data_IF_495718392737
#
_entry.id   IF_495718392737
#
_cell.length_a   1.000
_cell.length_b   1.000
_cell.length_c   1.000
_cell.angle_alpha   90.00
_cell.angle_beta   90.00
_cell.angle_gamma   90.00
#
_symmetry.space_group_name_H-M   'P 1'
#
loop_
_entity.id
_entity.type
_entity.pdbx_description
1 polymer ?
#
# COMPACT_ATOMS: atom_id res chain seq x y z
N UNK A 1 -39.62 -4.43 -7.04
CA UNK A 1 -38.42 -3.98 -5.94
C UNK A 1 -37.56 -3.39 -6.44
N UNK A 2 -37.34 -1.31 -6.27
CA UNK A 2 -36.17 -0.84 -6.28
C UNK A 2 -34.89 -1.22 -5.63
N UNK A 3 -33.36 -1.57 -6.39
CA UNK A 3 -32.62 -1.69 -5.93
C UNK A 3 -32.05 -0.95 -4.99
N UNK A 4 -31.60 -0.88 -4.35
CA UNK A 4 -30.62 0.22 -3.53
C UNK A 4 -29.24 0.41 -4.37
N UNK A 5 -28.63 1.65 -4.65
CA UNK A 5 -27.28 1.89 -4.99
C UNK A 5 -26.53 2.73 -4.07
N UNK A 6 -25.39 2.23 -3.48
CA UNK A 6 -24.95 3.39 -2.36
C UNK A 6 -23.51 3.53 -2.75
N UNK A 7 -23.18 4.82 -3.02
CA UNK A 7 -21.44 4.90 -3.19
C UNK A 7 -20.73 5.75 -2.12
N UNK A 8 -19.84 4.86 -1.33
CA UNK A 8 -18.84 5.20 0.08
C UNK A 8 -17.79 5.52 -0.53
N UNK A 9 -17.19 6.55 -0.33
CA UNK A 9 -15.80 7.02 0.13
C UNK A 9 -15.24 7.41 1.15
N UNK A 10 -14.13 6.45 1.29
CA UNK A 10 -13.28 6.57 2.50
C UNK A 10 -11.98 7.64 2.64
N UNK A 11 -11.49 8.35 3.06
CA UNK A 11 -9.96 8.76 3.17
C UNK A 11 -9.21 8.47 4.23
N UNK A 12 -7.87 8.09 4.74
CA UNK A 12 -7.44 7.83 5.63
C UNK A 12 -5.75 8.49 5.62
N UNK A 13 -5.28 8.63 6.54
CA UNK A 13 -4.15 9.50 6.37
C UNK A 13 -3.03 9.58 7.61
N UNK A 14 -2.29 8.89 7.81
CA UNK A 14 -1.17 8.87 8.93
C UNK A 14 0.13 8.96 9.00
N UNK A 15 0.34 10.22 9.73
CA UNK A 15 1.48 10.94 9.97
C UNK A 15 2.24 10.36 10.93
N UNK A 16 3.72 9.81 11.04
CA UNK A 16 4.36 9.01 11.88
C UNK A 16 5.94 9.81 12.27
N UNK A 17 6.22 10.48 12.98
CA UNK A 17 6.98 11.19 13.11
C UNK A 17 8.01 10.45 14.33
N UNK A 18 9.06 9.77 14.00
CA UNK A 18 10.30 9.84 14.67
C UNK A 18 11.38 10.38 14.84
N UNK A 19 12.30 10.27 15.71
CA UNK A 19 13.27 10.98 16.18
C UNK A 19 14.44 10.00 16.87
N UNK A 20 15.45 8.95 15.97
CA UNK A 20 16.04 8.61 16.94
C UNK A 20 17.36 8.87 16.82
N UNK A 21 17.83 8.99 18.23
CA UNK A 21 19.74 9.16 18.34
C UNK A 21 20.40 8.19 18.46
N UNK A 22 21.50 8.22 17.55
CA UNK A 22 22.27 7.05 17.79
C UNK A 22 23.67 7.44 17.99
N UNK A 23 24.22 6.73 19.24
CA UNK A 23 25.48 6.88 19.79
C UNK A 23 26.80 6.92 18.38
N UNK A 24 26.60 5.80 17.34
CA UNK A 24 27.71 5.39 17.01
C UNK A 24 27.59 5.89 15.20
N UNK A 25 26.54 6.83 14.92
CA UNK A 25 26.18 7.54 13.68
C UNK A 25 27.54 8.71 13.39
N UNK A 26 28.13 8.38 12.91
CA UNK A 26 29.46 9.24 12.43
C UNK A 26 28.63 9.90 11.54
N UNK A 27 27.88 10.01 10.59
CA UNK A 27 26.79 10.93 9.82
C UNK A 27 25.58 11.53 9.71
N UNK A 28 24.87 10.73 10.70
CA UNK A 28 23.39 11.80 10.62
C UNK A 28 23.02 11.86 12.49
N UNK A 29 22.89 12.99 12.32
CA UNK A 29 22.85 13.49 14.19
C UNK A 29 20.86 13.63 14.02
N UNK A 30 20.22 12.23 14.14
CA UNK A 30 18.51 12.57 14.24
C UNK A 30 18.09 11.69 12.92
N UNK A 31 18.52 10.37 13.16
CA UNK A 31 17.80 9.62 11.70
C UNK A 31 16.47 9.50 12.23
N UNK A 32 15.07 8.80 11.15
CA UNK A 32 14.05 8.54 11.39
C UNK A 32 14.41 7.18 11.64
N UNK A 33 13.50 6.50 12.18
CA UNK A 33 13.37 5.24 12.22
C UNK A 33 13.12 4.24 11.42
N UNK A 34 14.23 3.10 10.97
CA UNK A 34 14.20 2.02 9.85
C UNK A 34 12.70 2.02 9.63
N UNK A 35 12.18 1.35 8.49
CA UNK A 35 10.98 0.89 8.21
C UNK A 35 9.83 1.80 8.17
N UNK A 36 10.12 2.86 9.26
CA UNK A 36 9.01 3.64 9.49
C UNK A 36 8.99 4.88 8.23
N UNK A 37 7.62 4.15 7.50
CA UNK A 37 7.15 5.57 6.36
C UNK A 37 6.43 6.62 6.92
N UNK A 38 6.92 8.13 6.65
CA UNK A 38 6.54 9.38 7.65
C UNK A 38 4.88 9.08 7.45
N UNK A 39 4.30 9.19 6.04
CA UNK A 39 3.28 9.38 5.49
C UNK A 39 2.57 8.15 4.86
N UNK A 40 1.39 7.62 5.37
CA UNK A 40 0.65 6.54 4.55
C UNK A 40 -0.31 7.41 4.56
N UNK A 41 -1.22 6.79 3.06
CA UNK A 41 -2.47 7.92 2.37
C UNK A 41 -3.19 6.71 1.96
N UNK A 42 -4.35 6.22 2.28
CA UNK A 42 -5.16 5.65 1.96
C UNK A 42 -6.93 5.79 1.75
N UNK A 43 -7.21 5.60 0.60
CA UNK A 43 -8.14 6.31 -0.16
C UNK A 43 -8.42 4.68 -0.87
N UNK A 44 -10.35 4.60 -0.67
CA UNK A 44 -11.12 3.58 -0.93
C UNK A 44 -12.49 4.45 -1.56
N UNK A 45 -13.08 3.85 -2.53
CA UNK A 45 -14.20 3.65 -3.48
C UNK A 45 -14.86 2.99 -3.14
N UNK A 46 -15.91 2.23 -2.58
CA UNK A 46 -16.62 1.10 -2.48
C UNK A 46 -17.88 1.61 -2.88
N UNK A 47 -18.77 1.18 -3.77
CA UNK A 47 -20.12 0.83 -4.55
C UNK A 47 -20.82 -0.12 -4.19
N UNK A 48 -21.93 -0.12 -3.64
CA UNK A 48 -22.76 -1.61 -2.93
C UNK A 48 -23.97 -1.32 -4.12
N UNK A 49 -24.21 -2.12 -4.30
CA UNK A 49 -25.53 -3.01 -5.32
C UNK A 49 -26.57 -3.50 -4.69
N UNK A 50 -27.41 -3.84 -3.97
CA UNK A 50 -28.74 -4.67 -3.54
C UNK A 50 -29.96 -4.65 -4.00
N UNK A 51 -29.96 -5.60 -4.75
CA UNK A 51 -31.86 -6.07 -5.38
C UNK A 51 -32.21 -7.25 -5.05
N UNK A 52 -33.02 -7.50 -4.22
CA UNK A 52 -33.60 -8.14 -3.33
C UNK A 52 -32.55 -9.58 -2.35
N UNK A 53 -32.87 -10.67 -3.00
CA UNK A 53 -31.52 -11.06 -2.36
C UNK A 53 -29.90 -11.36 -2.91
N UNK A 54 -29.78 -10.53 -3.91
CA UNK A 54 -28.71 -10.20 -4.60
C UNK A 54 -27.95 -9.00 -4.14
N UNK A 55 -26.79 -8.91 -3.81
CA UNK A 55 -25.79 -8.16 -3.86
C UNK A 55 -24.57 -8.09 -4.16
N UNK A 56 -23.83 -6.74 -4.77
CA UNK A 56 -22.88 -6.72 -5.24
C UNK A 56 -22.00 -5.42 -4.30
N UNK A 57 -20.89 -5.78 -4.01
CA UNK A 57 -20.19 -4.61 -3.23
C UNK A 57 -18.29 -4.72 -3.97
N UNK A 58 -18.04 -3.71 -4.58
CA UNK A 58 -17.00 -3.66 -5.47
C UNK A 58 -16.53 -2.27 -5.13
N UNK A 59 -15.43 -2.79 -4.28
CA UNK A 59 -14.38 -1.62 -3.68
C UNK A 59 -13.18 -1.18 -4.45
N UNK A 60 -12.73 -0.33 -4.72
CA UNK A 60 -11.09 0.11 -5.22
C UNK A 60 -10.26 1.11 -3.72
N UNK A 61 -9.69 0.21 -3.71
CA UNK A 61 -8.43 0.83 -2.61
C UNK A 61 -6.73 1.35 -3.42
N UNK A 62 -6.83 2.54 -2.75
CA UNK A 62 -5.47 3.32 -3.36
C UNK A 62 -4.78 3.45 -2.11
N UNK A 63 -3.53 3.21 -1.96
CA UNK A 63 -2.90 3.22 -1.10
C UNK A 63 -1.10 3.33 -1.34
N UNK A 64 -0.74 4.98 -0.45
CA UNK A 64 0.40 5.36 -0.68
C UNK A 64 1.39 5.60 0.33
N UNK A 65 2.92 4.71 0.00
CA UNK A 65 3.55 4.76 1.26
C UNK A 65 4.57 5.83 0.83
N UNK A 66 4.97 6.60 1.58
CA UNK A 66 6.15 7.60 1.33
C UNK A 66 7.50 7.03 1.28
N UNK A 67 8.43 7.62 1.28
CA UNK A 67 9.79 7.02 1.59
C UNK A 67 10.18 6.95 2.66
N UNK A 68 10.59 5.65 3.07
CA UNK A 68 11.45 5.14 4.03
C UNK A 68 12.75 4.94 4.14
N UNK A 69 13.32 4.95 5.43
CA UNK A 69 14.83 3.97 5.48
C UNK A 69 14.86 2.89 5.55
N UNK A 70 15.41 2.23 4.65
CA UNK A 70 15.41 0.67 5.32
C UNK A 70 16.62 0.25 5.49
N UNK A 71 17.79 0.97 5.66
CA UNK A 71 18.42 0.60 6.68
C UNK A 71 19.83 1.99 6.45
N UNK A 72 19.81 2.00 8.22
CA UNK A 72 20.57 3.28 8.46
C UNK A 72 22.40 3.07 8.25
N UNK A 73 22.70 4.19 7.19
CA UNK A 73 23.87 4.27 7.01
C UNK A 73 24.88 4.23 8.41
N UNK A 74 26.39 3.26 8.06
CA UNK A 74 27.29 3.52 9.09
C UNK A 74 28.78 3.63 8.51
N UNK A 75 29.58 4.06 9.26
CA UNK A 75 30.95 4.18 8.81
C UNK A 75 31.24 4.85 7.67
N UNK A 76 30.33 6.20 7.65
CA UNK A 76 30.48 7.25 6.62
C UNK A 76 29.94 7.10 5.32
N UNK A 77 28.97 5.96 5.17
CA UNK A 77 28.35 5.56 3.81
C UNK A 77 26.75 6.29 5.03
N UNK A 78 25.81 7.06 3.60
CA UNK A 78 24.81 7.64 3.83
C UNK A 78 23.77 6.16 3.65
N UNK A 79 22.39 6.89 4.21
CA UNK A 79 21.14 5.95 4.58
C UNK A 79 20.78 5.65 2.91
N UNK A 80 20.16 4.04 3.08
CA UNK A 80 19.60 3.24 1.91
C UNK A 80 17.98 3.78 2.29
N UNK A 81 17.66 4.17 0.91
CA UNK A 81 16.06 4.71 0.97
C UNK A 81 15.22 4.16 0.29
N UNK A 82 14.12 3.07 1.14
CA UNK A 82 13.10 2.45 -0.04
C UNK A 82 12.27 3.28 -0.31
N UNK A 83 12.18 3.95 -1.70
CA UNK A 83 11.12 4.57 -2.00
C UNK A 83 9.79 4.58 -2.31
N UNK A 84 9.31 5.34 -1.83
CA UNK A 84 7.53 5.35 -1.62
C UNK A 84 6.53 4.65 -2.85
N UNK A 85 5.76 4.22 -2.67
CA UNK A 85 4.90 3.58 -3.77
C UNK A 85 3.27 3.97 -3.68
N UNK A 86 3.13 3.38 -4.47
CA UNK A 86 1.11 3.61 -4.70
C UNK A 86 0.67 2.32 -5.48
N UNK A 87 -0.09 1.93 -4.49
CA UNK A 87 -0.75 0.58 -4.95
C UNK A 87 -1.82 0.94 -5.09
N UNK A 88 -3.15 0.18 -5.78
CA UNK A 88 -4.14 -0.15 -6.25
C UNK A 88 -4.80 -1.30 -5.72
N UNK A 89 -5.53 -1.90 -5.04
CA UNK A 89 -6.26 -3.15 -5.41
C UNK A 89 -8.04 -3.02 -5.63
N UNK A 90 -8.51 -4.03 -6.28
CA UNK A 90 -10.03 -4.04 -5.86
C UNK A 90 -10.21 -5.27 -5.24
N UNK A 91 -10.99 -5.21 -5.05
CA UNK A 91 -12.00 -6.29 -4.18
C UNK A 91 -13.78 -6.45 -4.57
N UNK A 92 -14.25 -7.56 -5.19
CA UNK A 92 -15.18 -7.21 -5.53
C UNK A 92 -15.97 -8.62 -4.82
N UNK A 93 -17.35 -8.27 -4.15
CA UNK A 93 -18.39 -9.60 -3.59
C UNK A 93 -19.72 -9.47 -4.06
N UNK A 94 -19.64 -10.38 -4.90
CA UNK A 94 -21.30 -10.84 -5.13
C UNK A 94 -22.36 -11.93 -4.82
N UNK A 95 -22.89 -11.46 -3.98
CA UNK A 95 -24.15 -12.65 -2.94
C UNK A 95 -25.38 -12.93 -4.78
N UNK A 96 -25.14 -14.01 -4.81
CA UNK A 96 -25.76 -14.48 -5.78
C UNK A 96 -27.50 -14.61 -5.39
N UNK A 97 -27.21 -15.38 -4.49
CA UNK A 97 -28.45 -16.04 -3.77
C UNK A 97 -28.19 -16.31 -2.54
N UNK A 98 -29.27 -16.91 -0.96
CA UNK A 98 -28.93 -17.26 -0.41
C UNK A 98 -27.89 -18.43 -0.11
N UNK A 99 -27.54 -19.07 -0.89
CA UNK A 99 -26.62 -20.13 -1.13
C UNK A 99 -25.06 -19.84 -1.44
N UNK A 100 -24.88 -18.83 -2.18
CA UNK A 100 -23.63 -18.91 -3.39
C UNK A 100 -23.29 -17.40 -3.42
N UNK A 101 -21.87 -17.07 -3.31
CA UNK A 101 -21.47 -15.90 -2.92
C UNK A 101 -19.94 -16.39 -4.00
N UNK A 102 -19.45 -15.16 -4.79
CA UNK A 102 -18.44 -15.13 -5.07
C UNK A 102 -17.81 -14.02 -4.87
N UNK A 103 -16.37 -14.21 -4.63
CA UNK A 103 -15.27 -12.97 -4.29
C UNK A 103 -14.34 -13.11 -5.28
N UNK A 104 -13.95 -12.16 -5.75
CA UNK A 104 -13.04 -11.67 -6.69
C UNK A 104 -11.78 -10.66 -5.94
N UNK A 105 -10.49 -10.68 -5.73
CA UNK A 105 -9.71 -10.10 -5.05
C UNK A 105 -8.48 -9.75 -6.27
N UNK A 106 -8.21 -8.61 -6.75
CA UNK A 106 -7.17 -8.21 -7.63
C UNK A 106 -5.97 -6.89 -7.01
N UNK A 107 -4.85 -7.79 -5.89
CA UNK A 107 -3.82 -6.64 -5.48
C UNK A 107 -2.81 -6.61 -6.23
N UNK A 108 -2.29 -5.64 -6.38
CA UNK A 108 -0.96 -4.29 -6.50
C UNK A 108 -1.20 -4.12 -8.17
N UNK A 109 -2.67 -4.21 -8.62
CA UNK A 109 -2.48 -3.83 -9.92
C UNK A 109 -1.79 -2.97 -10.63
N UNK A 110 -1.27 -1.65 -10.05
CA UNK A 110 -0.23 -0.95 -10.55
C UNK A 110 0.74 -1.56 -10.64
N UNK A 111 1.48 -2.76 -10.12
CA UNK A 111 2.54 -3.28 -10.05
C UNK A 111 3.82 -2.08 -9.96
N UNK A 112 3.82 -1.38 -9.09
CA UNK A 112 5.09 -0.83 -8.91
C UNK A 112 6.16 -0.98 -8.88
N UNK A 113 7.28 -0.29 -9.09
CA UNK A 113 8.83 -0.91 -8.78
C UNK A 113 8.79 -0.43 -7.44
N UNK A 114 9.45 -1.53 -6.98
CA UNK A 114 10.44 -1.08 -5.77
C UNK A 114 11.94 -0.96 -5.13
N UNK A 115 11.43 0.19 -5.44
CA UNK A 115 13.36 0.97 -5.29
C UNK A 115 14.62 1.15 -4.17
N UNK A 116 15.34 0.61 -4.41
CA UNK A 116 16.38 0.46 -2.86
C UNK A 116 17.41 1.98 -3.62
N UNK A 117 17.79 2.71 -3.25
CA UNK A 117 18.28 3.96 -3.39
C UNK A 117 18.98 4.10 -2.43
N UNK A 118 20.62 4.98 -2.60
CA UNK A 118 21.55 4.99 -1.87
C UNK A 118 21.99 6.85 -2.50
N UNK A 119 22.26 7.66 -1.90
CA UNK A 119 23.15 9.14 -1.96
C UNK A 119 24.54 8.71 -2.43
N UNK A 120 25.20 8.53 -3.69
CA UNK A 120 26.39 8.08 -3.64
C UNK A 120 27.44 8.96 -3.33
N UNK A 121 27.11 10.32 -3.16
CA UNK A 121 28.15 11.87 -2.83
C UNK A 121 27.48 12.66 -2.23
N UNK A 122 28.27 13.47 -1.64
CA UNK A 122 27.24 14.76 -1.10
C UNK A 122 26.57 15.88 -2.14
N UNK A 123 26.94 15.57 -3.56
CA UNK A 123 26.24 16.25 -4.25
C UNK A 123 24.54 15.79 -4.44
N UNK A 124 24.37 14.56 -3.79
CA UNK A 124 22.84 14.28 -3.63
C UNK A 124 22.43 13.08 -4.73
N UNK A 125 23.80 12.52 -5.76
CA UNK A 125 23.30 11.64 -6.98
C UNK A 125 23.00 10.31 -6.06
N UNK A 126 21.50 10.28 -6.71
CA UNK A 126 21.36 8.74 -5.64
C UNK A 126 21.14 7.67 -6.91
N UNK A 127 22.13 6.63 -6.31
CA UNK A 127 22.28 5.38 -7.38
C UNK A 127 21.47 4.16 -6.73
N UNK A 128 20.46 3.62 -7.41
CA UNK A 128 19.55 2.49 -7.42
C UNK A 128 19.86 1.21 -6.94
N UNK A 129 20.39 0.90 -5.88
CA UNK A 129 21.13 -0.52 -5.56
C UNK A 129 20.15 -1.89 -5.89
N UNK A 130 18.87 -1.53 -5.38
CA UNK A 130 17.77 -2.70 -6.00
C UNK A 130 16.55 -1.76 -6.74
N UNK A 131 15.75 -2.90 -7.69
CA UNK A 131 14.62 -2.35 -8.69
C UNK A 131 13.79 -3.67 -8.67
N UNK A 132 13.35 -4.01 -8.47
CA UNK A 132 12.48 -5.10 -8.17
C UNK A 132 10.54 -4.47 -8.11
N UNK A 133 9.54 -5.45 -9.13
CA UNK A 133 8.28 -6.01 -8.67
C UNK A 133 8.03 -7.00 -7.86
N UNK A 134 6.67 -6.41 -7.56
CA UNK A 134 6.10 -7.77 -6.70
C UNK A 134 5.13 -8.63 -7.33
N UNK A 135 4.26 -7.85 -8.98
CA UNK A 135 3.52 -8.75 -9.17
C UNK A 135 1.86 -7.97 -8.98
N UNK A 136 1.03 -9.03 -9.99
CA UNK A 136 -0.07 -8.80 -9.67
C UNK A 136 -0.52 -9.96 -9.32
N UNK A 137 -1.67 -10.26 -8.43
CA UNK A 137 -2.08 -10.94 -7.52
C UNK A 137 -3.33 -11.17 -7.86
N UNK A 138 -3.95 -12.21 -8.44
CA UNK A 138 -5.76 -12.46 -8.05
C UNK A 138 -5.92 -13.49 -7.41
N UNK A 139 -7.03 -13.74 -6.94
CA UNK A 139 -7.86 -14.66 -6.19
C UNK A 139 -9.41 -14.59 -6.25
N UNK A 140 -9.59 -15.77 -6.77
CA UNK A 140 -11.24 -16.31 -6.87
C UNK A 140 -11.65 -16.77 -5.82
N UNK A 141 -12.86 -16.19 -4.71
CA UNK A 141 -13.10 -17.28 -4.50
C UNK A 141 -14.90 -17.85 -4.23
N UNK A 142 -15.29 -18.84 -4.17
CA UNK A 142 -16.52 -19.23 -4.12
C UNK A 142 -17.11 -19.59 -2.57
N UNK A 143 -17.95 -19.07 -2.16
CA UNK A 143 -19.00 -19.81 -0.84
C UNK A 143 -19.92 -20.32 -1.38
N UNK A 144 -20.36 -21.68 -0.74
CA UNK A 144 -21.75 -22.36 -0.97
C UNK A 144 -22.38 -22.51 0.37
N UNK A 145 -23.36 -22.06 0.91
CA UNK A 145 -23.84 -22.31 2.14
C UNK A 145 -25.19 -23.66 2.20
N UNK A 146 -25.35 -24.32 2.76
CA UNK A 146 -26.17 -25.13 2.90
C UNK A 146 -27.37 -25.29 3.66
#
# INVERSE_FOLDING_TARGET
>A
AHGMNKLSLGLNGSYIYTNAKMPLATVTTGSQLEGAAPWIVNFDLSHNFTKGERSFVNTLVLNYVSDKIYTIGTQGYQDMMEQGVLTLDFVSQAKLNKHLSLNLKARNLLNPSYKLSRKANENGEKVILNDYKKGINISLGVSCTF
#
